data_IF_551417465295
#
_entry.id   IF_551417465295
#
_cell.length_a   1.000
_cell.length_b   1.000
_cell.length_c   1.000
_cell.angle_alpha   90.00
_cell.angle_beta   90.00
_cell.angle_gamma   90.00
#
_symmetry.space_group_name_H-M   'P 1'
#
loop_
_entity.id
_entity.type
_entity.pdbx_description
1 polymer ?
#
# COMPACT_ATOMS: atom_id res chain seq x y z
N UNK A 1 12.41 12.73 -7.86
CA UNK A 1 11.46 13.64 -7.68
C UNK A 1 9.92 12.39 -7.36
N UNK A 2 9.48 12.09 -5.94
CA UNK A 2 8.55 11.58 -5.82
C UNK A 2 6.81 12.23 -6.37
N UNK A 3 6.46 12.23 -7.55
CA UNK A 3 5.54 12.82 -7.73
C UNK A 3 4.30 11.83 -7.30
N UNK A 4 4.30 10.65 -6.65
CA UNK A 4 2.76 10.14 -6.26
C UNK A 4 3.53 9.47 -5.52
N UNK A 5 2.73 9.72 -4.03
CA UNK A 5 3.28 8.03 -3.06
C UNK A 5 2.12 7.25 -3.25
N UNK A 6 2.73 6.04 -2.70
CA UNK A 6 1.12 5.22 -2.23
C UNK A 6 0.75 5.06 -0.79
N UNK A 7 -0.50 5.67 -0.60
CA UNK A 7 -1.49 4.98 0.18
C UNK A 7 -1.14 3.66 1.00
N UNK A 8 -1.23 2.99 2.54
CA UNK A 8 -1.73 1.94 2.51
C UNK A 8 -3.09 1.76 2.00
N UNK A 9 -2.82 0.25 1.46
CA UNK A 9 -3.64 -0.33 0.44
C UNK A 9 -4.68 -0.20 1.42
N UNK A 10 -5.98 0.30 0.99
CA UNK A 10 -7.51 -0.02 2.21
C UNK A 10 -7.38 -1.44 2.91
N UNK A 11 -7.27 -2.55 1.74
CA UNK A 11 -7.07 -3.90 2.58
C UNK A 11 -6.27 -3.91 3.80
N UNK A 12 -5.40 -3.51 3.98
CA UNK A 12 -4.43 -3.57 4.73
C UNK A 12 -4.79 -2.63 6.04
N UNK A 13 -5.28 -1.77 6.14
CA UNK A 13 -6.02 -0.82 6.72
C UNK A 13 -7.37 -1.61 7.34
N UNK A 14 -7.86 -1.93 6.48
CA UNK A 14 -9.08 -3.00 7.52
C UNK A 14 -8.43 -4.52 8.16
N UNK A 15 -7.48 -4.53 8.07
CA UNK A 15 -7.11 -5.86 8.36
C UNK A 15 -6.45 -5.28 9.93
N UNK A 16 -5.28 -4.27 9.30
CA UNK A 16 -5.04 -3.24 10.47
C UNK A 16 -5.97 -3.19 11.65
N UNK A 17 -7.25 -2.23 11.46
CA UNK A 17 -8.21 -2.51 12.41
C UNK A 17 -8.83 -3.61 12.75
N UNK A 18 -9.04 -4.97 12.22
CA UNK A 18 -9.39 -6.34 12.41
C UNK A 18 -8.80 -6.86 13.76
N UNK A 19 -7.20 -6.46 13.36
CA UNK A 19 -6.55 -7.26 14.45
C UNK A 19 -6.58 -6.91 16.04
N UNK A 20 -6.88 -7.63 16.54
CA UNK A 20 -7.31 -7.98 18.21
C UNK A 20 -8.45 -7.53 18.20
N UNK A 21 -9.56 -7.38 17.56
CA UNK A 21 -10.99 -7.15 17.65
C UNK A 21 -12.03 -8.49 17.64
N UNK A 22 -11.50 -9.56 16.89
CA UNK A 22 -11.88 -11.14 16.62
C UNK A 22 -10.90 -11.87 15.82
N UNK A 23 -11.53 -13.14 16.20
CA UNK A 23 -10.81 -14.46 15.58
C UNK A 23 -10.36 -14.11 14.00
N UNK A 24 -9.63 -14.09 13.27
CA UNK A 24 -9.23 -13.87 11.63
C UNK A 24 -9.59 -15.61 11.41
N UNK A 25 -10.36 -15.45 10.41
CA UNK A 25 -9.96 -16.76 9.95
C UNK A 25 -8.66 -17.23 8.46
N UNK A 26 -8.88 -18.71 8.45
CA UNK A 26 -7.42 -18.83 8.26
C UNK A 26 -7.49 -18.19 6.54
N UNK A 27 -8.72 -18.14 5.48
CA UNK A 27 -8.33 -16.99 4.73
C UNK A 27 -8.12 -15.92 4.73
N UNK A 28 -8.52 -14.88 5.88
CA UNK A 28 -8.12 -13.30 5.99
C UNK A 28 -6.30 -13.42 6.49
N UNK A 29 -6.28 -14.51 7.38
CA UNK A 29 -4.80 -14.53 7.66
C UNK A 29 -3.67 -14.50 6.86
N UNK A 30 -4.05 -15.40 5.70
CA UNK A 30 -3.42 -15.82 4.82
C UNK A 30 -3.24 -14.33 3.59
N UNK A 31 -4.42 -13.72 3.70
CA UNK A 31 -4.74 -13.04 2.63
C UNK A 31 -4.05 -11.37 3.19
N UNK A 32 -4.31 -10.96 4.51
CA UNK A 32 -3.50 -10.43 4.98
C UNK A 32 -1.62 -9.95 5.11
N UNK A 33 -1.24 -11.04 5.40
CA UNK A 33 -0.07 -11.80 5.10
C UNK A 33 0.82 -11.14 3.84
N UNK A 34 0.03 -12.18 2.94
CA UNK A 34 0.41 -11.87 1.11
C UNK A 34 0.17 -10.59 1.32
N UNK A 35 -0.72 -9.21 2.06
CA UNK A 35 -0.65 -7.76 1.12
C UNK A 35 0.15 -7.29 1.72
N UNK A 36 0.60 -7.71 3.21
CA UNK A 36 1.07 -7.10 3.82
C UNK A 36 2.93 -7.34 3.76
N UNK A 37 2.89 -8.60 3.28
CA UNK A 37 4.69 -8.86 2.42
C UNK A 37 4.51 -8.04 0.78
N UNK A 38 3.33 -8.21 0.25
CA UNK A 38 3.68 -7.26 -1.04
C UNK A 38 4.00 -5.73 -0.56
N UNK A 39 3.48 -4.98 0.20
CA UNK A 39 3.55 -3.67 0.71
C UNK A 39 4.92 -3.69 1.12
N UNK A 40 5.43 -4.23 1.83
CA UNK A 40 6.73 -4.14 2.68
C UNK A 40 7.64 -3.85 1.73
N UNK A 41 7.26 -4.65 0.41
CA UNK A 41 8.87 -4.99 -0.85
C UNK A 41 8.60 -3.93 -1.44
N UNK A 42 7.36 -3.48 -2.15
CA UNK A 42 7.24 -2.56 -2.66
C UNK A 42 7.65 -0.69 -1.57
N UNK A 43 7.59 -0.61 -0.35
CA UNK A 43 8.25 0.21 0.53
C UNK A 43 9.29 0.13 0.62
N UNK A 44 10.20 -1.07 1.03
CA UNK A 44 11.33 -1.06 0.48
C UNK A 44 12.05 -0.87 -1.25
N UNK A 45 11.43 -0.45 -2.00
CA UNK A 45 12.12 -0.40 -3.49
C UNK A 45 11.26 0.80 -3.07
N UNK A 46 10.69 1.64 -2.43
CA UNK A 46 10.62 3.27 -2.94
C UNK A 46 11.83 4.05 -1.64
N UNK A 47 12.16 3.18 -0.53
CA UNK A 47 13.26 3.68 0.30
C UNK A 47 14.46 3.89 -0.81
N UNK A 48 14.88 3.12 -1.58
CA UNK A 48 15.92 2.66 -2.58
C UNK A 48 15.43 3.89 -3.22
N UNK A 49 14.58 3.87 -4.13
CA UNK A 49 14.50 5.10 -5.52
C UNK A 49 14.54 6.20 -4.78
N UNK A 50 14.05 6.36 -3.70
CA UNK A 50 14.28 8.30 -3.14
C UNK A 50 15.67 8.79 -3.26
N UNK A 51 16.59 7.90 -3.31
CA UNK A 51 17.89 8.70 -3.57
C UNK A 51 18.70 9.12 -5.08
N UNK A 52 17.21 8.45 -5.93
CA UNK A 52 17.80 9.02 -7.13
C UNK A 52 17.25 10.11 -7.29
N UNK A 53 17.33 11.62 -7.39
CA UNK A 53 16.38 12.96 -7.35
C UNK A 53 16.39 13.45 -8.73
N UNK A 54 16.75 13.14 -10.10
CA UNK A 54 16.68 13.95 -11.23
C UNK A 54 15.45 12.55 -11.93
N UNK A 55 15.14 11.61 -11.78
CA UNK A 55 13.92 10.78 -12.16
C UNK A 55 12.85 11.43 -11.93
N UNK A 56 11.52 11.26 -12.12
CA UNK A 56 10.07 11.58 -12.04
C UNK A 56 9.81 10.00 -11.56
N UNK A 57 9.06 10.17 -10.51
CA UNK A 57 8.96 8.58 -9.50
C UNK A 57 7.07 8.64 -9.24
N UNK A 58 6.59 7.81 -9.43
CA UNK A 58 4.88 7.26 -9.44
C UNK A 58 4.89 6.02 -8.95
N UNK A 59 4.11 6.21 -7.48
CA UNK A 59 4.21 4.88 -6.94
C UNK A 59 2.72 4.74 -7.23
N UNK A 60 2.30 3.56 -7.35
CA UNK A 60 0.65 2.37 -7.33
C UNK A 60 -0.57 3.14 -8.40
N UNK A 61 0.03 3.07 -9.78
CA UNK A 61 -0.38 4.14 -10.59
C UNK A 61 -1.36 2.41 -11.37
N UNK A 62 -2.41 2.69 -11.87
CA UNK A 62 -3.81 1.90 -12.79
C UNK A 62 -4.28 2.77 -13.51
N UNK A 63 -3.96 2.06 -15.31
CA UNK A 63 -4.16 2.63 -16.52
C UNK A 63 -5.17 1.60 -17.06
N UNK A 64 -6.24 2.16 -17.95
CA UNK A 64 -6.74 1.36 -18.59
C UNK A 64 -6.82 2.07 -19.64
N UNK A 65 -6.36 1.34 -20.80
CA UNK A 65 -6.39 1.45 -22.04
C UNK A 65 -7.16 0.29 -23.35
N UNK A 66 -7.03 0.84 -24.76
CA UNK A 66 -7.06 -0.41 -25.67
C UNK A 66 -6.66 -1.97 -25.45
N UNK A 67 -5.17 -1.54 -24.62
CA UNK A 67 -4.68 -2.73 -24.63
C UNK A 67 -4.81 -3.86 -23.43
N UNK A 68 -5.44 -3.11 -22.60
CA UNK A 68 -6.34 -3.90 -21.38
C UNK A 68 -6.34 -2.74 -19.96
N UNK A 69 -6.33 -3.31 -18.65
CA UNK A 69 -6.36 -2.75 -17.70
C UNK A 69 -4.90 -2.78 -16.87
N UNK A 70 -3.87 -2.13 -16.17
CA UNK A 70 -2.81 -2.62 -15.46
C UNK A 70 -2.49 -1.71 -14.64
N UNK A 71 -2.33 -2.37 -12.95
CA UNK A 71 -1.68 -1.18 -12.36
C UNK A 71 -0.14 -1.65 -12.04
N UNK A 72 0.83 -0.73 -11.86
CA UNK A 72 1.96 -0.51 -11.91
C UNK A 72 2.62 0.01 -10.10
N UNK A 73 3.36 -1.01 -9.73
CA UNK A 73 3.91 -0.36 -8.65
C UNK A 73 4.69 0.87 -9.04
N UNK A 74 5.59 0.80 -9.66
CA UNK A 74 6.13 2.12 -9.81
C UNK A 74 7.01 2.22 -11.53
N UNK A 75 6.57 3.00 -11.54
CA UNK A 75 6.90 4.19 -12.88
C UNK A 75 7.86 4.79 -12.93
N UNK A 76 8.66 5.29 -13.53
CA UNK A 76 10.03 5.98 -13.09
C UNK A 76 10.23 6.53 -14.38
N UNK A 77 10.47 7.96 -14.89
CA UNK A 77 10.65 8.02 -16.12
C UNK A 77 11.93 9.64 -16.03
N UNK A 78 12.37 9.00 -17.05
CA UNK A 78 14.39 9.57 -16.57
C UNK A 78 14.72 9.94 -18.02
N UNK A 79 15.21 11.07 -18.66
CA UNK A 79 14.99 11.44 -20.11
C UNK A 79 14.27 10.97 -20.89
N UNK A 80 14.43 10.44 -21.99
CA UNK A 80 13.83 9.88 -22.66
C UNK A 80 13.25 7.90 -22.47
N UNK A 81 13.29 7.68 -20.99
CA UNK A 81 12.98 6.56 -20.80
C UNK A 81 12.02 6.30 -19.92
N UNK A 82 10.69 5.39 -19.86
CA UNK A 82 9.68 5.23 -18.89
C UNK A 82 10.08 3.70 -18.39
N UNK A 83 10.44 3.75 -17.16
CA UNK A 83 10.73 2.21 -16.50
C UNK A 83 9.67 2.19 -15.79
N UNK A 84 8.93 0.60 -15.95
CA UNK A 84 8.18 0.35 -15.16
C UNK A 84 8.72 -0.88 -14.44
N UNK A 85 8.80 -0.55 -12.73
CA UNK A 85 9.29 -1.74 -12.02
C UNK A 85 7.97 -2.34 -11.55
N UNK A 86 7.78 -3.85 -11.45
CA UNK A 86 6.71 -4.76 -10.38
C UNK A 86 7.63 -5.67 -9.71
N UNK A 87 7.57 -5.15 -8.34
CA UNK A 87 7.88 -5.51 -7.54
C UNK A 87 7.76 -6.78 -6.58
N UNK A 88 8.23 -7.70 -6.46
CA UNK A 88 7.95 -9.20 -5.60
C UNK A 88 8.79 -9.48 -4.66
N UNK A 89 8.48 -9.79 -3.55
CA UNK A 89 8.44 -9.90 -2.40
C UNK A 89 8.89 -11.23 -1.98
N UNK A 90 8.91 -11.98 -2.88
CA UNK A 90 9.19 -13.59 -2.38
C UNK A 90 10.69 -13.95 -1.70
N UNK A 91 10.24 -14.88 -0.88
CA UNK A 91 11.10 -15.61 0.11
C UNK A 91 11.34 -17.01 0.46
N UNK A 92 13.01 -17.13 0.32
CA UNK A 92 13.44 -18.58 -0.10
C UNK A 92 13.81 -18.71 -1.55
N UNK A 93 14.14 -20.71 -1.58
CA UNK A 93 14.96 -20.95 -2.86
C UNK A 93 13.78 -21.55 -3.34
N UNK A 94 13.57 -21.06 -4.53
CA UNK A 94 12.60 -21.37 -6.00
C UNK A 94 13.58 -22.12 -7.03
N UNK A 95 13.16 -23.09 -8.32
CA UNK A 95 13.03 -23.47 -9.26
C UNK A 95 12.05 -23.18 -10.28
N UNK A 96 12.60 -22.62 -11.44
CA UNK A 96 11.40 -22.89 -12.46
C UNK A 96 11.28 -24.01 -13.40
N UNK A 97 9.94 -24.56 -12.96
CA UNK A 97 9.45 -25.96 -13.47
C UNK A 97 8.25 -25.67 -14.42
N UNK A 98 8.52 -24.91 -15.66
CA UNK A 98 7.59 -24.98 -17.18
C UNK A 98 7.25 -23.47 -16.52
N UNK A 99 6.29 -23.02 -16.13
CA UNK A 99 5.90 -21.50 -16.01
C UNK A 99 5.57 -21.01 -14.59
N UNK A 100 6.09 -22.28 -13.79
CA UNK A 100 5.68 -21.83 -12.41
C UNK A 100 7.37 -21.71 -11.45
N UNK A 101 7.43 -20.79 -10.02
CA UNK A 101 8.58 -20.94 -9.44
C UNK A 101 7.44 -22.19 -8.39
N UNK A 102 8.85 -22.80 -8.02
CA UNK A 102 8.59 -24.20 -7.02
C UNK A 102 9.30 -24.24 -6.33
N UNK A 103 8.74 -24.06 -5.02
CA UNK A 103 9.90 -23.89 -3.90
C UNK A 103 10.17 -25.47 -3.18
N UNK A 104 11.03 -25.35 -2.62
CA UNK A 104 11.66 -26.69 -1.87
C UNK A 104 10.43 -27.21 -1.12
N UNK A 105 9.70 -26.45 -0.38
CA UNK A 105 8.22 -27.11 0.45
C UNK A 105 7.12 -27.55 -0.86
N UNK A 106 7.20 -27.57 -1.58
CA UNK A 106 6.31 -27.55 -2.95
C UNK A 106 4.97 -26.59 -3.06
N UNK A 107 5.31 -25.43 -2.65
CA UNK A 107 4.94 -24.32 -2.70
C UNK A 107 4.67 -23.95 -4.36
N UNK A 108 3.86 -23.34 -5.15
CA UNK A 108 3.92 -23.23 -6.27
C UNK A 108 3.24 -21.82 -6.44
N UNK A 109 4.64 -20.90 -7.57
CA UNK A 109 4.03 -19.41 -8.38
C UNK A 109 4.10 -19.28 -8.96
N UNK A 110 2.78 -18.35 -10.08
CA UNK A 110 2.82 -18.51 -11.26
C UNK A 110 4.55 -17.70 -11.47
N UNK A 111 4.97 -17.71 -13.04
CA UNK A 111 5.46 -16.80 -13.16
C UNK A 111 5.00 -15.52 -13.83
N UNK A 112 5.66 -14.17 -13.05
CA UNK A 112 5.12 -12.82 -13.35
C UNK A 112 5.44 -12.53 -14.67
N UNK A 113 5.49 -12.86 -15.90
CA UNK A 113 6.55 -12.58 -16.61
C UNK A 113 4.86 -12.47 -17.70
N UNK A 114 3.69 -13.18 -17.43
CA UNK A 114 2.79 -12.95 -18.31
C UNK A 114 1.70 -11.38 -17.78
N UNK A 115 2.10 -11.22 -16.61
CA UNK A 115 1.50 -10.09 -15.84
C UNK A 115 2.04 -8.78 -16.43
N UNK A 116 3.78 -9.38 -16.70
CA UNK A 116 4.38 -7.66 -16.98
C UNK A 116 4.18 -7.84 -18.17
N UNK A 117 4.15 -8.44 -19.46
CA UNK A 117 3.82 -8.50 -20.57
C UNK A 117 2.36 -7.40 -20.99
N UNK A 118 1.48 -7.50 -20.42
CA UNK A 118 0.53 -7.14 -20.10
C UNK A 118 1.02 -5.77 -19.62
N UNK A 119 0.95 -6.00 -18.52
CA UNK A 119 1.15 -4.44 -18.42
C UNK A 119 2.14 -3.29 -19.06
N UNK A 120 3.08 -3.82 -19.71
CA UNK A 120 4.16 -3.56 -20.42
C UNK A 120 2.95 -2.64 -22.00
N UNK A 121 2.39 -3.41 -22.26
CA UNK A 121 1.93 -3.01 -23.81
C UNK A 121 1.00 -1.98 -23.19
N UNK A 122 0.02 -1.99 -21.96
CA UNK A 122 -0.13 -0.85 -21.54
C UNK A 122 0.39 0.41 -21.52
N UNK A 123 1.39 0.44 -20.98
CA UNK A 123 1.91 1.18 -20.23
C UNK A 123 2.75 1.83 -21.84
N UNK A 124 3.29 1.13 -22.85
CA UNK A 124 3.93 1.46 -23.76
C UNK A 124 2.78 2.37 -24.67
N UNK A 125 1.52 1.78 -24.91
CA UNK A 125 0.44 2.48 -25.87
C UNK A 125 0.27 3.84 -25.28
N UNK A 126 -0.06 4.00 -23.86
CA UNK A 126 -0.24 4.99 -23.52
C UNK A 126 0.98 6.03 -23.50
N UNK A 127 2.59 6.24 -23.51
CA UNK A 127 3.57 6.59 -23.56
C UNK A 127 3.93 6.85 -24.65
N UNK A 128 3.68 6.35 -26.32
CA UNK A 128 3.78 6.20 -27.05
C UNK A 128 2.54 7.33 -28.00
N UNK A 129 1.56 7.41 -27.34
CA UNK A 129 0.75 8.02 -27.91
C UNK A 129 0.87 10.05 -27.68
N UNK A 130 1.08 9.97 -26.11
CA UNK A 130 1.53 10.68 -25.85
C UNK A 130 2.87 11.49 -26.19
N UNK A 131 4.34 10.56 -26.38
CA UNK A 131 5.26 11.10 -27.15
C UNK A 131 6.19 9.91 -27.42
N UNK A 132 6.31 9.61 -29.08
CA UNK A 132 6.88 8.43 -29.56
C UNK A 132 8.01 8.43 -29.29
N UNK A 133 8.61 9.29 -28.95
CA UNK A 133 10.51 9.11 -28.55
C UNK A 133 10.91 8.54 -27.65
N UNK A 134 9.60 8.31 -26.27
CA UNK A 134 10.17 7.58 -25.30
C UNK A 134 10.21 6.00 -25.47
N UNK A 135 11.12 5.60 -24.67
CA UNK A 135 11.25 4.26 -24.64
C UNK A 135 10.74 3.75 -23.76
N UNK A 136 9.93 2.73 -23.69
CA UNK A 136 9.19 1.70 -22.54
C UNK A 136 10.00 0.41 -21.83
N UNK A 137 10.58 0.21 -21.08
CA UNK A 137 11.40 -0.58 -20.11
C UNK A 137 10.38 -1.45 -18.93
N UNK A 138 10.31 -2.28 -19.09
CA UNK A 138 9.74 -3.57 -17.77
C UNK A 138 10.26 -4.20 -17.00
N UNK A 139 10.30 -4.29 -15.93
CA UNK A 139 11.15 -5.25 -14.87
C UNK A 139 10.30 -5.64 -13.80
N UNK A 140 10.62 -7.26 -13.45
CA UNK A 140 10.50 -7.57 -12.52
C UNK A 140 11.69 -7.40 -11.02
N UNK A 141 11.43 -7.13 -10.20
CA UNK A 141 12.38 -6.60 -9.27
C UNK A 141 12.00 -7.57 -7.80
N UNK A 142 12.69 -8.93 -7.55
CA UNK A 142 13.16 -9.51 -6.43
C UNK A 142 13.69 -8.66 -5.58
N UNK A 143 12.63 -7.94 -4.91
CA UNK A 143 13.21 -7.05 -3.64
C UNK A 143 13.58 -7.37 -2.65
N UNK A 144 13.26 -9.28 -1.87
CA UNK A 144 13.40 -9.75 -0.98
C UNK A 144 15.24 -10.44 -0.88
N UNK A 145 16.86 -10.39 -0.18
CA UNK A 145 17.58 -10.32 -0.18
C UNK A 145 17.79 -11.98 -0.20
N UNK A 146 16.39 -12.53 0.81
CA UNK A 146 16.91 -14.09 0.45
C UNK A 146 16.42 -15.12 -1.00
N UNK A 147 15.83 -14.39 -1.72
CA UNK A 147 15.05 -14.70 -2.71
C UNK A 147 15.75 -15.57 -3.83
N UNK A 148 16.11 -16.48 -3.85
CA UNK A 148 16.66 -17.11 -4.61
C UNK A 148 15.92 -18.15 -5.75
N UNK A 149 16.27 -17.96 -7.41
CA UNK A 149 15.88 -19.06 -8.29
C UNK A 149 16.84 -18.91 -9.29
N UNK A 150 16.90 -21.05 -8.81
CA UNK A 150 17.53 -21.65 -9.21
C UNK A 150 17.16 -21.90 -10.97
N UNK A 151 18.42 -22.17 -12.00
CA UNK A 151 18.30 -22.59 -13.33
C UNK A 151 18.05 -21.41 -14.31
N UNK A 152 17.22 -20.12 -13.82
CA UNK A 152 16.75 -18.89 -15.19
C UNK A 152 17.12 -17.73 -15.04
N UNK A 153 17.49 -16.56 -15.72
CA UNK A 153 18.12 -15.39 -15.56
C UNK A 153 17.56 -14.91 -16.83
N UNK A 154 17.01 -14.15 -16.65
CA UNK A 154 15.86 -13.24 -17.59
C UNK A 154 17.05 -11.37 -17.69
N UNK A 155 16.73 -11.12 -18.80
CA UNK A 155 17.02 -9.38 -18.61
C UNK A 155 15.89 -8.51 -18.02
N UNK A 156 14.99 -9.00 -17.91
CA UNK A 156 13.73 -8.29 -17.47
C UNK A 156 13.66 -8.54 -15.49
N UNK A 157 14.52 -9.11 -15.57
CA UNK A 157 14.64 -10.06 -13.73
C UNK A 157 15.51 -9.52 -13.18
N UNK A 158 15.31 -8.29 -12.39
CA UNK A 158 16.36 -7.71 -11.50
C UNK A 158 16.08 -8.38 -9.89
N UNK A 159 17.47 -8.59 -9.37
CA UNK A 159 17.60 -9.43 -8.10
C UNK A 159 18.10 -7.80 -7.07
N UNK A 160 18.10 -8.24 -6.07
CA UNK A 160 17.80 -6.81 -5.10
C UNK A 160 19.60 -6.43 -5.04
N UNK A 161 20.23 -7.38 -4.78
CA UNK A 161 21.76 -7.15 -5.33
C UNK A 161 22.28 -6.14 -6.49
N UNK A 162 21.07 -6.29 -8.04
CA UNK A 162 21.57 -5.90 -9.02
C UNK A 162 20.99 -4.32 -8.59
N UNK A 163 19.88 -3.68 -7.83
CA UNK A 163 19.43 -2.67 -8.05
C UNK A 163 20.49 -1.69 -8.07
N UNK A 164 21.20 -1.33 -7.20
CA UNK A 164 22.03 -0.37 -6.90
C UNK A 164 22.72 -0.03 -8.39
N UNK A 165 23.25 -1.13 -8.90
CA UNK A 165 24.10 -0.94 -10.45
C UNK A 165 23.03 -0.25 -11.17
N UNK A 166 21.76 -0.70 -11.75
CA UNK A 166 21.08 -0.73 -12.64
C UNK A 166 20.27 0.76 -12.40
N UNK A 167 19.91 1.13 -10.99
CA UNK A 167 19.46 2.53 -11.08
C UNK A 167 20.61 3.81 -11.00
N UNK A 168 21.84 3.28 -10.83
CA UNK A 168 22.77 4.30 -10.62
C UNK A 168 22.66 5.15 -12.04
N UNK A 169 22.39 4.62 -13.83
CA UNK A 169 21.73 5.20 -14.88
C UNK A 169 21.05 6.62 -14.64
N UNK A 170 19.79 6.74 -13.57
CA UNK A 170 18.80 7.51 -13.65
C UNK A 170 19.33 8.53 -12.86
N UNK A 171 20.72 8.84 -12.11
CA UNK A 171 21.43 9.67 -11.01
C UNK A 171 21.60 10.83 -11.79
N UNK A 172 21.96 10.54 -13.28
CA UNK A 172 22.58 11.96 -13.97
C UNK A 172 21.20 12.73 -13.88
N UNK A 173 21.62 14.40 -14.00
CA UNK A 173 20.86 15.12 -13.93
C UNK A 173 20.60 15.52 -15.50
N UNK A 174 19.55 15.86 -16.38
CA UNK A 174 19.44 15.65 -17.64
C UNK A 174 18.08 16.83 -17.52
N UNK A 175 17.84 17.72 -19.24
CA UNK A 175 17.62 18.81 -19.63
C UNK A 175 16.09 18.07 -19.59
N UNK A 176 15.16 17.13 -19.65
CA UNK A 176 14.20 16.87 -20.25
C UNK A 176 13.50 17.04 -18.98
N UNK A 177 14.17 16.95 -17.45
CA UNK A 177 13.00 17.15 -16.32
C UNK A 177 11.33 17.63 -16.06
N UNK A 178 11.60 18.78 -16.57
CA UNK A 178 10.22 19.35 -16.85
C UNK A 178 9.30 19.06 -17.81
N UNK A 179 9.79 17.79 -18.55
CA UNK A 179 8.94 17.59 -19.79
C UNK A 179 8.32 15.90 -19.24
N UNK A 180 9.37 15.89 -18.68
CA UNK A 180 9.34 14.03 -17.31
C UNK A 180 8.38 14.47 -16.53
N UNK A 181 8.12 15.61 -16.07
CA UNK A 181 7.11 16.04 -15.09
C UNK A 181 5.78 16.39 -15.94
N UNK A 182 6.05 16.75 -16.78
CA UNK A 182 4.57 16.86 -17.69
C UNK A 182 4.09 15.15 -17.99
N UNK A 183 4.55 14.57 -18.44
CA UNK A 183 4.36 13.29 -18.91
C UNK A 183 3.89 12.24 -17.12
N UNK A 184 4.31 12.81 -16.35
CA UNK A 184 4.07 12.16 -14.96
C UNK A 184 2.77 12.58 -14.88
N UNK A 185 2.30 13.57 -15.03
CA UNK A 185 1.01 14.32 -14.40
C UNK A 185 -0.02 13.76 -15.47
N UNK A 186 0.46 13.93 -16.94
CA UNK A 186 -0.19 13.56 -17.87
C UNK A 186 -0.40 11.60 -17.61
N UNK A 187 0.16 10.86 -16.60
CA UNK A 187 -0.09 9.23 -16.15
C UNK A 187 -1.94 9.55 -15.12
N UNK A 188 -0.98 10.72 -14.38
CA UNK A 188 -1.90 11.12 -13.16
C UNK A 188 -3.25 11.41 -13.66
N UNK A 189 -3.66 12.07 -14.60
CA UNK A 189 -4.80 12.48 -15.18
C UNK A 189 -5.59 11.12 -15.64
N UNK A 190 -4.93 10.15 -15.95
CA UNK A 190 -5.37 8.93 -16.77
C UNK A 190 -4.97 7.82 -16.28
N UNK A 191 -4.90 7.85 -14.97
CA UNK A 191 -5.07 7.11 -13.41
C UNK A 191 -6.46 6.71 -12.74
N UNK A 192 -6.96 5.36 -13.05
CA UNK A 192 -8.38 4.96 -13.08
C UNK A 192 -7.80 3.45 -11.94
N UNK A 193 -7.52 3.90 -10.69
CA UNK A 193 -7.36 3.09 -9.49
C UNK A 193 -9.27 1.82 -9.58
N UNK A 194 -8.87 0.65 -9.53
CA UNK A 194 -10.14 -0.08 -9.27
C UNK A 194 -10.30 -0.96 -7.79
N UNK A 195 -11.23 0.25 -7.53
CA UNK A 195 -11.48 0.08 -6.10
C UNK A 195 -11.57 -1.78 -5.26
N UNK A 196 -12.04 -2.51 -6.63
CA UNK A 196 -12.25 -4.29 -6.57
C UNK A 196 -11.42 -4.77 -6.07
N UNK A 197 -10.46 -4.12 -7.07
CA UNK A 197 -8.85 -5.27 -6.63
C UNK A 197 -8.08 -5.13 -5.28
N UNK A 198 -8.64 -4.15 -4.24
CA UNK A 198 -8.65 -3.98 -2.99
C UNK A 198 -9.17 -4.06 -1.68
N UNK A 199 -10.01 -4.69 -2.51
CA UNK A 199 -11.46 -5.67 -1.08
C UNK A 199 -11.04 -6.77 -0.21
N UNK A 200 -10.73 -6.44 1.16
CA UNK A 200 -10.55 -7.73 1.93
C UNK A 200 -11.76 -8.57 1.82
N UNK A 201 -11.57 -9.74 2.63
CA UNK A 201 -12.35 -10.94 3.05
C UNK A 201 -12.76 -10.33 4.22
N UNK A 202 -14.65 -9.31 4.41
CA UNK A 202 -15.31 -9.13 4.82
C UNK A 202 -15.38 -10.01 6.53
N UNK A 203 -15.33 -8.98 7.69
CA UNK A 203 -16.46 -9.47 8.73
C UNK A 203 -17.54 -9.20 9.44
N UNK A 204 -18.35 -9.42 9.19
CA UNK A 204 -19.52 -9.25 10.11
C UNK A 204 -19.60 -8.25 11.17
N UNK A 205 -19.95 -6.53 10.68
CA UNK A 205 -19.29 -5.53 12.16
C UNK A 205 -19.97 -5.70 13.38
N UNK A 206 -21.21 -6.43 13.65
CA UNK A 206 -21.70 -6.38 14.54
C UNK A 206 -20.54 -7.51 15.87
N UNK A 207 -19.71 -8.40 14.93
CA UNK A 207 -19.28 -9.43 15.54
C UNK A 207 -18.00 -9.03 16.15
N UNK A 208 -17.60 -7.93 15.60
CA UNK A 208 -16.38 -6.91 15.75
C UNK A 208 -16.50 -6.66 17.18
N UNK A 209 -15.33 -6.10 18.44
CA UNK A 209 -15.15 -5.89 19.08
C UNK A 209 -14.70 -4.54 18.74
N UNK A 210 -15.16 -3.68 19.76
CA UNK A 210 -15.22 -2.40 20.22
C UNK A 210 -14.17 -2.02 21.16
N UNK A 211 -13.87 -1.08 21.34
CA UNK A 211 -12.87 -0.24 22.32
C UNK A 211 -11.27 -0.14 21.94
N UNK A 212 -10.81 0.66 22.45
CA UNK A 212 -9.50 0.69 22.65
C UNK A 212 -8.08 -0.71 22.13
N UNK A 213 -7.35 -0.03 21.18
CA UNK A 213 -6.26 -0.92 20.89
C UNK A 213 -4.68 -0.59 21.11
N UNK A 214 -3.55 -0.98 21.44
CA UNK A 214 -2.45 -0.19 21.19
C UNK A 214 -1.65 0.13 19.43
N UNK A 215 -1.84 1.35 19.28
CA UNK A 215 -1.17 1.61 17.89
C UNK A 215 -0.50 0.88 17.13
N UNK A 216 0.53 0.19 18.21
CA UNK A 216 1.94 -0.66 17.51
C UNK A 216 1.33 -2.27 17.56
N UNK A 217 1.26 -2.45 19.15
CA UNK A 217 0.62 -4.12 18.95
C UNK A 217 -0.18 -4.51 18.62
N UNK A 218 -1.17 -3.66 18.84
CA UNK A 218 -2.50 -3.93 18.44
C UNK A 218 -3.67 -4.70 19.68
N UNK A 219 -2.71 -5.12 20.49
CA UNK A 219 -3.09 -5.45 21.77
C UNK A 219 -4.34 -4.39 22.56
N UNK A 220 -5.66 -5.52 22.78
CA UNK A 220 -6.83 -4.27 23.01
C UNK A 220 -5.98 -3.56 24.66
N UNK A 221 -6.93 -2.41 24.88
CA UNK A 221 -6.41 -1.64 26.06
C UNK A 221 -7.92 -1.35 26.83
N UNK A 222 -7.29 -2.26 28.22
CA UNK A 222 -8.82 -2.29 29.00
C UNK A 222 -8.79 -1.63 30.34
N UNK A 223 -7.90 -0.53 30.47
CA UNK A 223 -7.68 0.61 31.40
C UNK A 223 -8.32 2.23 30.89
N UNK A 224 -9.76 2.39 31.84
CA UNK A 224 -10.21 4.06 31.45
C UNK A 224 -8.77 4.81 31.39
N UNK A 225 -8.55 5.75 29.89
CA UNK A 225 -7.87 6.96 29.50
C UNK A 225 -8.10 7.81 30.09
N UNK A 226 -8.99 8.41 31.40
CA UNK A 226 -9.89 9.44 31.16
C UNK A 226 -8.74 9.89 32.72
N UNK A 227 -8.41 11.55 32.25
CA UNK A 227 -6.98 12.08 32.91
C UNK A 227 -6.08 11.88 32.82
N UNK A 228 -5.46 10.64 31.73
CA UNK A 228 -4.24 10.77 31.41
C UNK A 228 -3.94 11.24 29.99
N UNK A 229 -2.92 11.42 29.65
CA UNK A 229 -2.27 12.24 28.58
C UNK A 229 -1.22 11.01 27.85
N UNK A 230 -0.77 10.32 28.31
CA UNK A 230 -0.01 9.21 27.99
C UNK A 230 -0.56 7.91 28.31
N UNK A 231 -0.30 7.01 27.71
CA UNK A 231 -0.66 5.14 27.69
C UNK A 231 0.64 4.42 27.48
N UNK A 232 1.22 3.70 28.37
CA UNK A 232 2.46 2.85 28.55
C UNK A 232 1.65 1.65 28.10
N UNK A 233 1.96 1.35 26.87
CA UNK A 233 1.63 -0.37 26.64
C UNK A 233 2.32 -0.94 27.56
N UNK A 234 1.73 -2.34 28.43
CA UNK A 234 2.03 -3.20 28.78
C UNK A 234 3.05 -4.35 28.15
N UNK A 235 2.32 -4.46 26.56
CA UNK A 235 2.55 -5.67 26.19
C UNK A 235 3.79 -5.72 25.64
N UNK A 236 4.19 -3.92 24.55
CA UNK A 236 5.32 -3.38 23.57
C UNK A 236 6.27 -2.53 24.11
N UNK A 237 5.66 -2.00 25.62
CA UNK A 237 6.69 -1.22 26.18
C UNK A 237 6.68 0.19 25.74
N UNK A 238 5.77 0.49 24.36
CA UNK A 238 5.42 2.00 23.91
C UNK A 238 4.83 2.61 24.44
N UNK A 239 5.28 4.02 24.43
CA UNK A 239 4.14 5.01 24.78
C UNK A 239 3.62 5.95 23.71
N UNK A 240 2.37 6.10 24.11
CA UNK A 240 2.02 6.72 22.83
C UNK A 240 0.71 7.84 23.74
N UNK A 241 0.45 9.01 22.82
CA UNK A 241 -0.53 9.74 23.41
C UNK A 241 -1.18 9.49 23.37
N UNK A 242 -2.39 9.68 24.39
CA UNK A 242 -4.15 9.45 24.30
C UNK A 242 -4.90 9.78 22.92
N UNK A 243 -4.37 10.76 22.98
CA UNK A 243 -5.13 11.45 21.49
C UNK A 243 -4.96 10.26 20.67
N UNK A 244 -3.46 9.88 20.17
CA UNK A 244 -3.15 9.09 19.23
C UNK A 244 -4.13 7.63 18.99
N UNK A 245 -4.17 7.04 20.53
CA UNK A 245 -4.80 5.91 20.42
C UNK A 245 -6.39 6.02 20.08
N UNK A 246 -6.92 6.96 20.48
CA UNK A 246 -8.14 7.70 19.75
C UNK A 246 -8.55 7.64 18.60
N UNK A 247 -8.02 8.50 18.20
CA UNK A 247 -7.49 9.00 16.40
C UNK A 247 -7.46 7.25 15.90
N UNK A 248 -6.52 6.83 16.04
CA UNK A 248 -6.21 5.45 15.74
C UNK A 248 -7.71 4.16 15.70
N UNK A 249 -8.36 4.46 17.18
CA UNK A 249 -9.71 3.88 17.25
C UNK A 249 -11.12 4.26 15.92
N UNK A 250 -11.06 5.56 16.12
CA UNK A 250 -12.06 6.47 15.06
C UNK A 250 -11.86 5.92 13.65
N UNK A 251 -10.51 6.05 13.68
CA UNK A 251 -10.18 5.75 11.87
C UNK A 251 -10.41 4.14 11.81
N UNK A 252 -10.24 3.01 12.67
CA UNK A 252 -10.31 1.89 12.73
C UNK A 252 -12.13 1.89 12.50
N UNK A 253 -12.84 2.39 13.25
CA UNK A 253 -14.91 2.31 12.97
C UNK A 253 -14.69 2.67 11.56
N UNK A 254 -14.02 3.91 10.96
CA UNK A 254 -14.63 4.06 9.59
C UNK A 254 -14.12 3.08 8.35
N UNK A 255 -13.09 2.25 8.93
CA UNK A 255 -12.51 1.01 8.47
C UNK A 255 -13.29 -0.11 8.57
N UNK A 256 -13.51 -0.33 9.53
CA UNK A 256 -14.49 -1.53 9.63
C UNK A 256 -15.76 -1.33 8.87
N UNK A 257 -16.65 -0.55 9.58
CA UNK A 257 -18.07 -0.38 8.85
C UNK A 257 -18.25 -0.13 7.44
N UNK A 258 -17.26 0.89 7.40
CA UNK A 258 -17.20 1.58 5.76
C UNK A 258 -18.42 2.45 5.64
N UNK A 259 -18.87 3.03 6.31
CA UNK A 259 -19.82 3.88 5.76
C UNK A 259 -19.89 5.15 6.84
N UNK A 260 -20.02 6.62 6.92
CA UNK A 260 -20.28 7.36 8.10
C UNK A 260 -20.42 7.26 9.15
N UNK A 261 -19.90 7.47 10.61
CA UNK A 261 -20.53 7.18 11.48
C UNK A 261 -21.01 8.20 12.35
N UNK A 262 -21.88 8.33 13.46
CA UNK A 262 -22.30 9.32 14.11
C UNK A 262 -21.22 9.47 15.44
N UNK A 263 -20.98 10.59 16.14
CA UNK A 263 -20.58 10.87 17.72
C UNK A 263 -21.69 9.77 18.37
N UNK A 264 -22.27 9.24 18.29
CA UNK A 264 -22.62 7.90 19.44
C UNK A 264 -22.64 6.91 18.75
N UNK A 265 -22.12 6.41 17.85
CA UNK A 265 -21.42 5.50 17.29
C UNK A 265 -19.80 5.22 17.79
N UNK A 266 -19.73 6.69 17.71
CA UNK A 266 -17.86 7.21 18.12
C UNK A 266 -17.98 6.67 19.57
N UNK A 267 -18.60 7.03 20.34
CA UNK A 267 -18.34 6.92 22.04
C UNK A 267 -18.66 5.35 22.17
N UNK A 268 -20.19 4.80 21.89
CA UNK A 268 -19.82 3.31 21.69
C UNK A 268 -18.76 2.47 21.27
N UNK A 269 -18.08 2.67 20.47
CA UNK A 269 -17.28 2.00 19.79
C UNK A 269 -16.10 2.14 20.74
N UNK A 270 -15.45 3.28 20.84
CA UNK A 270 -14.20 3.87 21.42
C UNK A 270 -14.21 3.42 22.93
N UNK A 271 -15.13 3.41 23.52
CA UNK A 271 -15.53 3.00 25.10
C UNK A 271 -14.37 3.80 25.73
N UNK A 272 -14.20 3.89 26.97
CA UNK A 272 -13.43 4.43 27.93
C UNK A 272 -12.94 5.78 27.04
N UNK A 273 -13.69 6.50 27.02
CA UNK A 273 -13.31 7.43 26.69
C UNK A 273 -14.48 8.57 26.73
N UNK A 274 -14.16 9.96 26.81
CA UNK A 274 -14.36 11.55 26.83
C UNK A 274 -15.69 11.56 25.53
N UNK A 275 -16.62 11.79 25.68
CA UNK A 275 -17.52 12.56 24.38
C UNK A 275 -16.86 13.68 23.88
N UNK A 276 -16.35 15.04 24.69
CA UNK A 276 -15.86 16.45 24.47
C UNK A 276 -14.25 15.95 23.48
N UNK A 277 -13.76 15.18 24.16
CA UNK A 277 -12.08 14.47 23.41
C UNK A 277 -12.69 13.82 21.73
N UNK A 278 -13.76 12.66 21.74
CA UNK A 278 -13.88 12.33 20.80
C UNK A 278 -14.28 13.32 19.66
N UNK A 279 -15.29 14.62 20.53
CA UNK A 279 -15.85 15.33 19.68
C UNK A 279 -14.75 16.38 18.71
N UNK A 280 -13.59 16.68 19.72
CA UNK A 280 -12.46 17.64 19.11
C UNK A 280 -11.23 16.51 18.09
N UNK A 281 -11.38 15.63 18.60
CA UNK A 281 -10.45 15.01 17.03
C UNK A 281 -11.45 14.21 16.22
N UNK A 282 -12.86 14.41 16.00
CA UNK A 282 -13.69 14.10 14.90
C UNK A 282 -13.73 15.36 13.99
N UNK A 283 -13.58 16.79 14.70
CA UNK A 283 -13.30 17.95 13.93
C UNK A 283 -11.94 18.65 13.56
N UNK A 284 -10.72 17.86 14.02
CA UNK A 284 -9.59 18.00 13.75
C UNK A 284 -9.55 17.13 12.34
N UNK A 285 -9.68 15.69 12.44
CA UNK A 285 -9.29 14.89 11.66
C UNK A 285 -10.41 14.26 10.89
N UNK A 286 -11.61 14.31 10.80
CA UNK A 286 -12.48 13.85 9.79
C UNK A 286 -13.40 14.83 9.23
N UNK A 287 -13.64 14.92 7.70
CA UNK A 287 -14.70 15.22 7.75
C UNK A 287 -16.15 14.69 7.82
N UNK A 288 -16.82 16.04 7.55
CA UNK A 288 -18.44 15.93 7.85
C UNK A 288 -19.50 15.92 7.25
N UNK A 289 -20.88 15.45 7.29
CA UNK A 289 -22.18 16.04 6.46
C UNK A 289 -22.79 15.28 7.90
N UNK A 290 -23.92 16.72 6.93
CA UNK A 290 -25.33 16.67 7.80
C UNK A 290 -25.33 17.54 8.93
N UNK A 291 -26.37 17.97 9.86
CA UNK A 291 -26.38 18.85 10.52
C UNK A 291 -27.37 18.96 11.79
N UNK A 292 -26.56 19.55 13.23
CA UNK A 292 -27.11 19.64 14.64
C UNK A 292 -26.93 17.78 14.87
N UNK A 293 -28.80 17.32 14.88
CA UNK A 293 -28.18 15.73 15.42
C UNK A 293 -28.08 14.61 14.02
N UNK A 294 -27.91 15.10 12.83
CA UNK A 294 -27.34 14.13 11.85
C UNK A 294 -26.23 13.88 11.57
N UNK A 295 -25.32 15.11 12.19
CA UNK A 295 -23.84 14.60 11.67
C UNK A 295 -23.48 13.36 12.08
N UNK A 296 -22.62 13.15 10.69
CA UNK A 296 -21.84 11.87 10.38
C UNK A 296 -20.60 12.20 9.46
N UNK A 297 -19.41 11.65 10.29
CA UNK A 297 -18.08 11.37 10.08
C UNK A 297 -16.97 10.21 9.34
N UNK A 298 -16.47 10.62 8.30
CA UNK A 298 -16.10 9.99 7.38
C UNK A 298 -14.55 10.95 6.92
N UNK A 299 -13.21 9.35 6.23
CA UNK A 299 -12.24 10.21 6.32
C UNK A 299 -12.19 10.73 4.69
#
# INVERSE_FOLDING_TARGET
MLLKSCDVPYRLKYYDALVGRVKMTDKQSKDYAIYQSGYQGEWSFAELIKAYKHAVVLWDVSLNNRCGEAQFDFIVIHDYVVTHYDVKNFKGSYQLQGNMFVSRTGSKIKNPDTQLAVAHAVLESEIKSYDWRYEVESYIVFINETFHLDGSKKEQWLYKSQLKHHLSAIDNPHPMTEHNMQLGNHLLQRHQPNPHLNMPVKTEFSSIAGGLKCPLCRKRIEILLTGKKYYNCPACMRVFMRKEILLRSLQDLYYLQEVPFSISEAEEWCQLSSRTTLKRLLREYFKSTGQKKSVKYYL
#
